data_IF_716885930997
#
_entry.id   IF_716885930997
#
_cell.length_a   1.000
_cell.length_b   1.000
_cell.length_c   1.000
_cell.angle_alpha   90.00
_cell.angle_beta   90.00
_cell.angle_gamma   90.00
#
_symmetry.space_group_name_H-M   'P 1'
#
loop_
_entity.id
_entity.type
_entity.pdbx_description
1 polymer ?
#
# COMPACT_ATOMS: atom_id res chain seq x y z
N UNK A 1 20.71 -3.95 -24.51
CA UNK A 1 21.23 -4.80 -23.23
C UNK A 1 21.92 -3.96 -22.27
N UNK A 2 21.72 -2.79 -21.32
CA UNK A 2 22.57 -2.44 -20.49
C UNK A 2 23.36 -3.86 -19.61
N UNK A 3 24.85 -3.87 -19.36
CA UNK A 3 24.98 -4.76 -18.78
C UNK A 3 24.76 -4.44 -16.97
N UNK A 4 24.12 -5.44 -16.77
CA UNK A 4 23.78 -5.67 -15.61
C UNK A 4 25.23 -5.02 -14.80
N UNK A 5 24.69 -3.83 -13.89
CA UNK A 5 25.92 -3.62 -12.83
C UNK A 5 26.28 -4.60 -11.82
N UNK A 6 27.67 -4.64 -11.55
CA UNK A 6 28.45 -5.25 -10.70
C UNK A 6 27.69 -5.52 -9.15
N UNK A 7 27.81 -6.36 -8.36
CA UNK A 7 27.01 -6.05 -7.24
C UNK A 7 28.54 -6.00 -6.40
N UNK A 8 28.05 -5.17 -5.57
CA UNK A 8 29.22 -4.37 -4.50
C UNK A 8 29.28 -5.21 -3.64
N UNK A 9 31.14 -5.74 -2.68
CA UNK A 9 31.17 -6.50 -2.10
C UNK A 9 30.58 -6.09 -0.34
N UNK A 10 30.25 -4.44 -0.35
CA UNK A 10 29.81 -4.02 1.02
C UNK A 10 28.90 -3.44 0.83
N UNK A 11 27.96 -2.71 1.30
CA UNK A 11 27.17 -1.75 1.08
C UNK A 11 26.55 -1.25 2.17
N UNK A 12 26.33 -0.05 2.91
CA UNK A 12 25.61 0.78 4.30
C UNK A 12 24.76 -0.24 4.62
N UNK A 13 23.69 -0.07 3.62
CA UNK A 13 22.42 -0.48 3.80
C UNK A 13 21.49 -1.24 2.36
N UNK A 14 21.28 -2.47 3.10
CA UNK A 14 20.70 -3.21 2.07
C UNK A 14 19.14 -3.57 2.35
N UNK A 15 18.66 -3.24 1.31
CA UNK A 15 16.93 -3.21 1.19
C UNK A 15 16.35 -4.53 0.39
N UNK A 16 15.54 -5.18 0.56
CA UNK A 16 15.36 -6.79 -0.06
C UNK A 16 13.82 -6.22 -0.79
N UNK A 17 13.53 -6.17 -2.08
CA UNK A 17 12.34 -5.70 -2.17
C UNK A 17 12.39 -4.15 -2.91
N UNK A 18 12.73 -4.01 -4.28
CA UNK A 18 12.06 -3.07 -5.00
C UNK A 18 10.52 -2.24 -5.68
N UNK A 19 10.16 -2.82 -4.78
CA UNK A 19 8.52 -2.17 -4.86
C UNK A 19 8.75 -0.80 -4.04
N UNK A 20 7.43 -0.26 -3.93
CA UNK A 20 7.39 1.07 -3.68
C UNK A 20 7.60 1.20 -2.10
N UNK A 21 7.44 0.29 -1.56
CA UNK A 21 8.02 0.43 -0.08
C UNK A 21 9.52 0.55 0.02
N UNK A 22 9.77 -0.23 -0.86
CA UNK A 22 11.76 -0.01 -0.65
C UNK A 22 11.80 1.15 -1.37
N UNK A 23 11.35 1.55 -2.36
CA UNK A 23 12.19 2.41 -3.49
C UNK A 23 11.97 3.58 -2.52
N UNK A 24 10.64 3.82 -1.95
CA UNK A 24 10.33 5.29 -0.73
C UNK A 24 10.88 5.09 0.02
N UNK A 25 11.64 3.86 0.60
CA UNK A 25 12.54 4.17 1.64
C UNK A 25 14.11 4.30 1.08
N UNK A 26 14.49 3.85 0.48
CA UNK A 26 15.89 3.88 -0.57
C UNK A 26 15.54 5.29 -0.63
N UNK A 27 14.87 5.96 -1.35
CA UNK A 27 14.49 7.55 -1.47
C UNK A 27 14.95 8.41 -0.17
N UNK A 28 13.99 8.07 0.59
CA UNK A 28 14.48 9.01 2.02
C UNK A 28 15.62 8.89 2.83
N UNK A 29 15.99 7.59 2.51
CA UNK A 29 17.18 7.43 3.27
C UNK A 29 18.76 8.06 2.47
N UNK A 30 18.36 8.15 1.14
CA UNK A 30 19.32 8.98 0.17
C UNK A 30 19.35 10.75 0.21
N UNK A 31 18.16 10.65 0.83
CA UNK A 31 17.86 12.43 1.71
C UNK A 31 18.29 13.07 2.47
N UNK A 32 18.21 12.50 3.49
CA UNK A 32 19.24 12.10 4.29
C UNK A 32 20.20 11.71 4.86
N UNK A 33 21.38 11.80 3.27
CA UNK A 33 22.48 12.04 3.41
C UNK A 33 23.40 10.13 3.03
N UNK A 34 22.50 9.15 3.47
CA UNK A 34 22.82 7.63 3.44
C UNK A 34 23.02 7.88 1.71
N UNK A 35 25.08 7.50 1.80
CA UNK A 35 25.19 6.53 1.05
C UNK A 35 25.42 4.97 0.58
N UNK A 36 26.09 4.83 -0.09
CA UNK A 36 25.90 3.15 -0.88
C UNK A 36 24.50 2.07 -0.38
N UNK A 37 23.63 2.80 -0.90
CA UNK A 37 22.38 2.16 -0.67
C UNK A 37 22.15 1.03 -1.69
N UNK A 38 21.81 -0.29 -1.49
CA UNK A 38 21.74 -1.59 -2.29
C UNK A 38 20.56 -1.88 -2.18
N UNK A 39 19.65 -1.87 -3.33
CA UNK A 39 18.14 -2.77 -3.03
C UNK A 39 18.33 -3.72 -3.69
N UNK A 40 17.87 -4.98 -3.19
CA UNK A 40 17.78 -5.92 -4.53
C UNK A 40 16.47 -6.69 -4.40
N UNK A 41 15.94 -6.83 -5.98
CA UNK A 41 14.65 -7.54 -6.05
C UNK A 41 14.90 -8.86 -6.95
N UNK A 42 14.30 -9.88 -6.22
CA UNK A 42 14.06 -11.28 -7.12
C UNK A 42 13.10 -11.53 -8.98
N UNK A 43 12.55 -10.00 -8.25
CA UNK A 43 11.49 -9.98 -10.15
C UNK A 43 11.63 -9.08 -10.78
N UNK A 44 11.07 -8.79 -11.64
CA UNK A 44 10.92 -7.79 -12.62
C UNK A 44 10.34 -6.95 -12.28
N UNK A 45 11.01 -5.03 -13.13
CA UNK A 45 10.32 -3.98 -12.78
C UNK A 45 8.72 -3.96 -12.37
N UNK A 46 8.16 -3.46 -11.41
CA UNK A 46 6.76 -3.94 -10.99
C UNK A 46 6.46 -5.09 -11.44
N UNK A 47 7.04 -6.13 -11.25
CA UNK A 47 6.68 -7.67 -10.89
C UNK A 47 5.62 -7.82 -9.63
N UNK A 48 5.15 -7.05 -8.59
CA UNK A 48 4.83 -7.22 -7.51
C UNK A 48 3.48 -6.58 -7.08
N UNK A 49 3.29 -6.41 -6.25
CA UNK A 49 1.81 -5.91 -5.45
C UNK A 49 1.42 -4.51 -6.26
N UNK A 50 3.04 -3.65 -5.71
CA UNK A 50 3.22 -2.44 -6.23
C UNK A 50 3.03 -2.33 -7.85
N UNK A 51 3.02 -2.60 -8.71
CA UNK A 51 2.85 -2.88 -10.10
C UNK A 51 1.35 -3.10 -10.24
N UNK A 52 0.33 -3.54 -9.71
CA UNK A 52 -1.03 -4.34 -9.47
C UNK A 52 -1.98 -3.81 -8.89
N UNK A 53 -1.78 -2.72 -8.03
CA UNK A 53 -2.90 -2.37 -7.14
C UNK A 53 -3.50 -1.10 -8.04
N UNK A 54 -4.52 -1.27 -6.75
CA UNK A 54 -6.22 -0.19 -7.34
C UNK A 54 -5.77 1.30 -7.69
N UNK A 55 -4.48 1.70 -7.06
CA UNK A 55 -4.08 3.09 -7.36
C UNK A 55 -4.73 4.52 -6.26
N UNK A 56 -5.63 3.90 -5.12
CA UNK A 56 -5.95 4.88 -4.41
C UNK A 56 -5.25 5.90 -3.05
N UNK A 57 -5.41 6.59 -3.04
CA UNK A 57 -4.69 7.25 -2.31
C UNK A 57 -5.57 8.09 -0.89
N UNK A 58 -5.91 7.82 0.19
CA UNK A 58 -6.72 7.92 1.11
C UNK A 58 -6.07 8.13 2.48
N UNK A 59 -6.55 8.97 3.35
CA UNK A 59 -6.39 8.80 4.87
C UNK A 59 -7.75 8.43 5.21
N UNK A 60 -8.88 7.78 4.66
CA UNK A 60 -10.06 7.35 5.27
C UNK A 60 -10.09 6.51 6.18
N UNK A 61 -9.84 6.33 7.29
CA UNK A 61 -9.58 5.09 8.58
C UNK A 61 -10.81 5.30 9.17
N UNK A 62 -11.00 4.48 10.23
CA UNK A 62 -11.97 4.62 11.48
C UNK A 62 -11.14 4.45 13.02
N UNK A 63 -9.78 3.65 13.00
CA UNK A 63 -8.82 4.42 14.21
C UNK A 63 -8.28 5.76 13.99
N UNK A 64 -7.28 6.00 15.04
CA UNK A 64 -6.76 7.22 15.42
C UNK A 64 -5.39 6.95 15.05
N UNK A 65 -4.83 5.88 14.85
CA UNK A 65 -3.52 5.22 14.65
C UNK A 65 -3.26 5.50 13.29
N UNK A 66 -4.11 4.52 12.37
CA UNK A 66 -4.31 4.40 10.63
C UNK A 66 -4.50 5.93 10.41
N UNK A 67 -5.75 6.80 10.64
CA UNK A 67 -5.78 7.85 10.44
C UNK A 67 -4.90 8.77 10.45
N UNK A 68 -4.04 8.88 11.26
CA UNK A 68 -2.87 9.78 11.78
C UNK A 68 -1.66 9.34 10.93
N UNK A 69 -1.63 8.14 10.52
CA UNK A 69 -0.47 7.35 9.60
C UNK A 69 -1.02 7.77 8.27
N UNK A 70 -1.93 7.47 7.43
CA UNK A 70 -2.11 7.69 6.16
C UNK A 70 -2.52 9.05 6.08
N UNK A 71 -3.14 9.76 6.89
CA UNK A 71 -3.01 11.70 6.35
C UNK A 71 -1.47 11.74 6.46
N UNK A 72 -0.77 11.61 6.89
CA UNK A 72 0.51 12.05 6.87
C UNK A 72 0.80 11.78 5.31
N UNK A 73 0.72 10.48 5.16
CA UNK A 73 1.01 9.93 3.98
C UNK A 73 0.33 10.68 2.73
N UNK A 74 -0.77 11.05 2.84
CA UNK A 74 -1.82 11.86 1.73
C UNK A 74 -1.03 13.41 1.87
N UNK A 75 -0.49 13.86 2.66
CA UNK A 75 0.05 15.31 2.69
C UNK A 75 1.41 14.97 1.94
N UNK A 76 2.35 13.80 1.89
CA UNK A 76 3.64 13.84 1.10
C UNK A 76 3.20 13.23 0.06
N UNK A 77 2.17 12.94 -0.31
CA UNK A 77 1.74 12.72 -1.70
C UNK A 77 1.85 14.12 -2.40
N UNK A 78 0.64 14.86 -1.97
CA UNK A 78 0.55 16.41 -2.70
C UNK A 78 1.77 16.76 -3.09
N UNK A 79 2.73 16.74 -2.11
CA UNK A 79 4.56 17.62 -2.51
C UNK A 79 5.34 16.14 -2.95
N UNK A 80 4.90 14.82 -3.20
CA UNK A 80 5.54 14.11 -3.86
C UNK A 80 6.18 14.29 -5.50
N UNK A 81 5.42 14.92 -6.14
CA UNK A 81 6.07 15.31 -7.58
C UNK A 81 7.02 16.14 -7.57
N UNK A 82 6.93 17.19 -7.16
CA UNK A 82 7.96 17.87 -6.76
C UNK A 82 9.54 17.53 -6.03
N UNK A 83 9.58 16.81 -4.85
CA UNK A 83 10.43 15.93 -4.19
C UNK A 83 11.27 14.98 -5.30
N UNK A 84 10.56 14.38 -6.16
CA UNK A 84 10.98 13.27 -6.92
C UNK A 84 11.43 13.80 -8.15
N UNK A 85 10.90 15.23 -8.57
CA UNK A 85 11.34 15.70 -9.91
C UNK A 85 10.77 15.25 -10.99
N UNK A 86 9.70 14.79 -10.86
CA UNK A 86 9.38 13.81 -11.55
C UNK A 86 7.18 13.53 -11.38
N UNK A 87 6.53 14.11 -12.36
CA UNK A 87 4.82 13.78 -11.94
C UNK A 87 4.75 12.48 -11.60
N UNK A 88 4.34 12.16 -9.99
CA UNK A 88 3.60 11.58 -10.16
C UNK A 88 1.85 10.90 -10.50
N UNK A 89 1.53 11.91 -10.99
CA UNK A 89 -0.05 12.35 -11.43
C UNK A 89 -0.74 11.85 -10.10
N UNK A 90 -0.65 12.45 -9.11
CA UNK A 90 -1.43 12.62 -8.23
C UNK A 90 -2.90 13.34 -8.10
N UNK A 91 -3.51 13.00 -8.86
CA UNK A 91 -5.17 13.72 -8.83
C UNK A 91 -5.87 13.52 -7.53
N UNK A 92 -6.29 14.64 -7.07
CA UNK A 92 -7.16 14.77 -5.38
C UNK A 92 -8.15 15.00 -5.89
N UNK A 93 -9.20 14.21 -6.08
CA UNK A 93 -10.57 13.86 -6.92
C UNK A 93 -11.28 14.00 -5.76
N UNK A 94 -11.16 13.38 -4.57
CA UNK A 94 -11.33 13.34 -3.59
C UNK A 94 -11.65 11.57 -3.34
N UNK A 95 -12.29 11.12 -1.80
CA UNK A 95 -12.98 9.62 -1.80
C UNK A 95 -14.24 9.61 -1.18
N UNK A 96 -15.25 9.02 -1.42
CA UNK A 96 -16.18 8.95 -0.99
C UNK A 96 -16.31 7.53 -0.32
N UNK A 97 -16.61 6.83 0.91
CA UNK A 97 -17.42 5.77 1.30
C UNK A 97 -19.06 6.06 1.16
N UNK A 98 -19.41 5.02 1.16
CA UNK A 98 -20.64 4.55 0.61
C UNK A 98 -20.83 3.59 1.50
N UNK A 99 -22.08 3.37 2.30
CA UNK A 99 -23.04 2.62 3.06
C UNK A 99 -24.21 2.32 2.87
N UNK A 100 -24.63 1.15 3.08
CA UNK A 100 -25.83 0.52 2.66
C UNK A 100 -27.13 0.22 3.83
N UNK A 101 -26.36 -0.51 4.74
CA UNK A 101 -26.98 -0.61 5.91
C UNK A 101 -26.83 0.49 7.22
N UNK A 102 -27.70 0.80 8.30
CA UNK A 102 -27.54 1.16 9.22
C UNK A 102 -26.51 1.02 10.00
N UNK A 103 -25.74 -0.01 10.84
CA UNK A 103 -24.51 -0.48 10.77
C UNK A 103 -23.73 0.31 10.19
N UNK A 104 -23.49 0.39 8.94
CA UNK A 104 -22.18 0.94 8.57
C UNK A 104 -22.26 2.58 8.38
N UNK A 105 -23.68 3.41 8.24
CA UNK A 105 -24.08 4.19 8.58
C UNK A 105 -23.48 5.25 10.44
N UNK A 106 -23.34 4.05 11.18
CA UNK A 106 -23.09 4.27 12.31
C UNK A 106 -21.68 4.13 12.46
N UNK A 107 -21.21 3.24 11.44
CA UNK A 107 -19.65 3.48 11.45
C UNK A 107 -19.27 4.44 10.83
N UNK A 108 -19.60 4.79 10.02
CA UNK A 108 -19.05 6.54 9.31
C UNK A 108 -19.28 7.72 10.28
N UNK A 109 -20.36 7.76 10.89
CA UNK A 109 -20.67 8.83 12.37
C UNK A 109 -19.42 8.59 12.81
N UNK A 110 -18.97 7.73 13.76
CA UNK A 110 -17.85 6.87 14.17
C UNK A 110 -16.50 7.78 13.80
N UNK A 111 -16.52 7.48 12.40
CA UNK A 111 -15.00 7.60 11.83
C UNK A 111 -15.36 9.09 11.09
N UNK A 112 -15.97 9.83 11.46
CA UNK A 112 -16.24 11.71 11.04
C UNK A 112 -15.50 11.81 12.69
N UNK A 113 -16.04 11.28 13.57
CA UNK A 113 -15.57 11.60 14.97
C UNK A 113 -14.14 11.53 15.42
N UNK A 114 -13.13 10.22 14.46
CA UNK A 114 -11.58 10.54 14.50
C UNK A 114 -11.51 11.12 13.97
N UNK A 115 -11.61 11.39 12.36
CA UNK A 115 -11.43 12.46 11.65
C UNK A 115 -11.22 13.55 12.02
N UNK A 116 -12.23 14.46 12.75
CA UNK A 116 -12.03 15.54 13.92
C UNK A 116 -11.42 15.37 14.45
N UNK A 117 -11.29 14.67 15.32
CA UNK A 117 -9.49 14.33 16.15
C UNK A 117 -8.54 14.70 15.60
N UNK A 118 -8.31 13.53 14.46
CA UNK A 118 -6.82 14.03 13.76
C UNK A 118 -6.54 15.24 12.64
N UNK A 119 -7.98 15.90 12.76
CA UNK A 119 -7.94 16.68 11.72
C UNK A 119 -8.13 16.57 10.20
N UNK A 120 -8.55 15.86 10.00
CA UNK A 120 -8.68 15.23 8.77
C UNK A 120 -10.01 15.99 8.01
N UNK A 121 -10.18 16.53 7.07
CA UNK A 121 -10.83 17.43 6.57
C UNK A 121 -11.88 16.01 5.57
N UNK A 122 -12.86 15.80 6.40
CA UNK A 122 -14.43 14.90 6.01
C UNK A 122 -15.92 15.13 6.09
N UNK A 123 -16.67 14.88 5.70
CA UNK A 123 -17.99 15.52 5.95
C UNK A 123 -18.98 14.28 5.41
N UNK A 124 -19.71 14.07 6.58
CA UNK A 124 -20.91 13.30 6.11
C UNK A 124 -22.03 13.71 4.78
N UNK A 125 -22.35 13.53 3.91
CA UNK A 125 -22.87 14.17 2.74
C UNK A 125 -24.80 14.22 2.89
N UNK A 126 -25.15 15.03 2.51
CA UNK A 126 -26.49 14.94 2.71
C UNK A 126 -27.01 14.08 1.63
N UNK A 127 -28.05 14.08 1.19
CA UNK A 127 -28.59 13.42 -0.19
C UNK A 127 -28.50 14.29 -1.63
N UNK A 128 -28.72 15.17 -1.30
CA UNK A 128 -28.66 16.60 -2.34
C UNK A 128 -27.18 16.19 -2.42
N UNK A 129 -26.33 16.92 -1.89
CA UNK A 129 -24.90 16.73 -1.80
C UNK A 129 -23.94 15.51 -2.30
N UNK A 130 -24.72 14.30 -2.23
CA UNK A 130 -23.87 13.19 -2.74
C UNK A 130 -24.59 13.08 -4.13
N UNK A 131 -26.03 13.48 -4.65
CA UNK A 131 -26.04 13.49 -5.88
C UNK A 131 -25.24 14.30 -6.81
N UNK A 132 -24.94 15.22 -6.31
CA UNK A 132 -23.71 16.39 -6.83
C UNK A 132 -22.60 15.80 -6.97
N UNK A 133 -22.22 14.80 -6.18
CA UNK A 133 -20.80 14.70 -6.02
C UNK A 133 -20.60 12.86 -6.57
N UNK A 134 -21.35 12.16 -6.76
CA UNK A 134 -22.12 11.02 -7.29
C UNK A 134 -23.26 10.92 -8.31
N UNK A 135 -23.43 11.63 -9.06
CA UNK A 135 -24.89 11.85 -9.85
C UNK A 135 -24.99 9.59 -10.29
N UNK A 136 -24.32 9.64 -10.76
CA UNK A 136 -24.32 7.97 -11.28
C UNK A 136 -24.50 7.16 -10.46
N UNK A 137 -24.85 7.74 -9.16
CA UNK A 137 -25.04 6.15 -8.05
C UNK A 137 -26.71 6.05 -7.57
N UNK A 138 -26.53 4.92 -7.45
CA UNK A 138 -28.25 3.79 -7.10
C UNK A 138 -28.72 4.68 -5.50
N UNK A 139 -29.33 6.08 -5.19
CA UNK A 139 -28.93 6.96 -4.13
C UNK A 139 -30.61 5.95 -3.70
N UNK A 140 -31.28 4.93 -3.88
CA UNK A 140 -32.11 5.17 -3.36
C UNK A 140 -31.45 3.77 -2.16
N UNK A 141 -30.38 3.32 -2.36
CA UNK A 141 -29.88 1.97 -1.59
C UNK A 141 -28.84 2.91 -0.43
N UNK A 142 -28.21 4.30 -0.61
CA UNK A 142 -27.05 4.42 0.25
C UNK A 142 -28.25 5.36 2.00
N UNK A 143 -27.72 4.50 2.86
CA UNK A 143 -28.19 5.17 4.74
C UNK A 143 -26.66 6.17 4.65
N UNK A 144 -25.66 6.27 4.14
CA UNK A 144 -25.09 7.60 4.65
C UNK A 144 -23.54 7.24 3.72
N UNK A 145 -23.39 8.59 3.68
CA UNK A 145 -22.01 8.47 2.70
C UNK A 145 -21.09 9.67 3.43
N UNK A 146 -19.74 9.44 3.74
CA UNK A 146 -18.54 10.00 4.51
C UNK A 146 -17.26 10.55 2.93
N UNK A 147 -17.70 11.86 2.84
CA UNK A 147 -16.32 12.21 1.54
C UNK A 147 -15.28 12.78 2.18
N UNK A 148 -13.99 12.40 1.77
CA UNK A 148 -13.11 13.12 1.99
C UNK A 148 -12.44 13.54 0.92
N UNK A 149 -12.73 15.18 0.77
CA UNK A 149 -12.02 15.67 -0.62
C UNK A 149 -10.27 15.74 -1.15
N UNK A 150 -9.60 15.30 0.35
CA UNK A 150 -7.91 15.74 0.32
C UNK A 150 -7.52 14.38 -0.74
N UNK A 151 -8.30 13.11 -0.38
CA UNK A 151 -8.26 12.01 -1.48
C UNK A 151 -8.06 11.86 -2.50
N UNK A 152 -7.68 11.07 -3.19
CA UNK A 152 -7.48 10.69 -4.76
C UNK A 152 -6.50 9.43 -5.14
N UNK A 153 -6.37 9.60 -6.51
CA UNK A 153 -5.70 8.43 -7.07
C UNK A 153 -4.37 8.52 -7.56
N UNK A 154 -3.34 7.76 -8.17
CA UNK A 154 -2.29 8.25 -8.14
C UNK A 154 -1.78 6.80 -9.21
N UNK A 155 -1.68 6.94 -10.42
CA UNK A 155 -0.90 5.87 -11.36
C UNK A 155 0.50 5.12 -10.39
N UNK A 156 -0.07 3.85 -9.91
CA UNK A 156 1.51 3.28 -9.33
C UNK A 156 2.28 3.23 -10.41
N UNK A 157 2.19 3.01 -11.96
CA UNK A 157 3.45 3.04 -12.23
C UNK A 157 4.05 4.34 -12.80
N UNK A 158 3.63 5.35 -12.46
CA UNK A 158 4.13 6.90 -12.47
C UNK A 158 4.73 7.13 -11.28
N UNK A 159 4.55 6.73 -10.34
CA UNK A 159 4.91 7.05 -9.05
C UNK A 159 6.48 6.00 -8.81
N UNK A 160 5.98 4.59 -9.17
CA UNK A 160 7.14 3.98 -9.12
C UNK A 160 8.54 4.40 -9.86
N UNK A 161 8.31 4.95 -11.72
CA UNK A 161 9.14 5.35 -12.17
C UNK A 161 9.98 6.46 -11.50
N UNK A 162 8.37 7.42 -10.51
CA UNK A 162 9.18 8.62 -10.43
C UNK A 162 10.24 8.30 -8.82
N UNK A 163 10.05 7.66 -8.26
CA UNK A 163 10.92 6.89 -7.09
C UNK A 163 12.53 6.09 -7.47
N UNK A 164 11.86 5.38 -8.47
CA UNK A 164 13.19 4.91 -9.04
C UNK A 164 14.09 5.85 -9.89
N UNK A 165 14.03 6.45 -10.39
CA UNK A 165 14.60 7.43 -11.32
C UNK A 165 14.81 8.38 -10.26
N UNK A 166 14.75 9.25 -9.06
CA UNK A 166 14.95 9.69 -8.11
C UNK A 166 16.04 9.14 -7.11
N UNK A 167 15.64 7.78 -6.91
CA UNK A 167 16.96 6.80 -6.27
C UNK A 167 18.15 6.36 -7.15
N UNK A 168 17.68 6.47 -8.51
CA UNK A 168 18.85 6.22 -9.29
C UNK A 168 20.05 7.69 -9.39
N UNK A 169 19.36 9.01 -9.72
CA UNK A 169 19.82 10.13 -9.77
C UNK A 169 20.83 10.12 -8.42
N UNK A 170 20.40 9.97 -7.18
CA UNK A 170 21.02 9.90 -5.79
C UNK A 170 22.56 9.10 -5.29
N UNK A 171 22.52 7.95 -7.10
CA UNK A 171 23.20 7.10 -6.49
C UNK A 171 22.87 5.49 -6.16
N UNK A 172 21.82 5.48 -5.48
CA UNK A 172 20.59 4.50 -5.31
C UNK A 172 21.24 3.56 -6.11
N UNK A 173 22.03 1.85 -5.80
CA UNK A 173 21.95 0.67 -7.08
C UNK A 173 20.81 -0.09 -6.59
N UNK A 174 20.22 -0.26 -7.99
CA UNK A 174 18.54 -1.18 -7.75
C UNK A 174 19.38 -2.32 -8.79
N UNK A 175 19.03 -3.08 -8.19
CA UNK A 175 19.32 -4.30 -8.93
C UNK A 175 17.67 -5.58 -9.40
N UNK A 176 17.66 -5.51 -10.33
CA UNK A 176 16.28 -6.79 -10.64
C UNK A 176 16.62 -7.95 -11.05
N UNK A 177 15.56 -8.96 -10.94
CA UNK A 177 15.80 -10.62 -11.22
C UNK A 177 16.94 -10.66 -10.22
N UNK A 178 17.33 -10.74 -9.11
CA UNK A 178 18.59 -10.73 -8.04
C UNK A 178 18.33 -11.14 -6.87
N UNK A 179 18.14 -12.40 -6.92
CA UNK A 179 17.16 -13.02 -5.41
C UNK A 179 18.37 -12.94 -4.84
N UNK A 180 18.11 -12.27 -3.53
CA UNK A 180 18.72 -12.86 -2.15
C UNK A 180 18.60 -14.57 -1.56
N UNK A 181 19.14 -14.81 -1.55
CA UNK A 181 19.49 -16.67 -1.33
C UNK A 181 19.67 -16.86 0.20
N UNK A 182 20.46 -16.13 0.83
CA UNK A 182 20.56 -16.28 2.32
C UNK A 182 20.93 -14.83 2.91
N UNK A 183 20.45 -14.76 4.35
CA UNK A 183 20.68 -13.66 5.20
C UNK A 183 22.02 -14.05 6.08
N UNK A 184 22.95 -13.79 5.95
CA UNK A 184 24.05 -13.78 6.69
C UNK A 184 24.44 -13.33 8.28
N UNK A 185 24.13 -13.98 9.45
CA UNK A 185 24.68 -13.02 10.49
C UNK A 185 25.66 -13.50 11.00
N UNK A 186 26.19 -12.13 11.86
CA UNK A 186 27.36 -12.04 12.37
C UNK A 186 27.45 -11.72 13.61
N UNK A 187 27.65 -12.44 15.10
CA UNK A 187 28.23 -12.13 16.44
C UNK A 187 26.43 -11.94 17.01
N UNK A 188 25.56 -12.16 16.26
CA UNK A 188 23.98 -12.41 16.68
C UNK A 188 23.39 -10.80 15.98
N UNK A 189 23.85 -10.36 15.33
CA UNK A 189 23.43 -9.70 14.27
C UNK A 189 23.30 -9.27 12.89
N UNK A 190 22.59 -8.57 11.89
CA UNK A 190 23.19 -8.75 10.66
C UNK A 190 24.50 -8.80 10.28
N UNK A 191 24.64 -9.43 9.41
CA UNK A 191 26.34 -8.98 8.68
C UNK A 191 26.13 -9.31 7.50
N UNK A 192 25.10 -9.15 6.52
CA UNK A 192 24.72 -9.37 5.04
C UNK A 192 24.24 -10.04 4.55
N UNK A 193 23.99 -10.40 2.98
CA UNK A 193 22.79 -11.17 2.14
C UNK A 193 24.16 -11.99 1.32
N UNK A 194 23.22 -12.89 0.91
CA UNK A 194 24.06 -13.87 -0.47
C UNK A 194 23.00 -13.67 -1.67
N UNK A 195 23.69 -13.24 -2.69
CA UNK A 195 23.50 -13.45 -4.16
C UNK A 195 23.55 -14.69 -4.85
N UNK A 196 23.14 -15.92 -4.78
CA UNK A 196 24.00 -17.15 -5.50
C UNK A 196 25.54 -17.33 -4.68
N UNK A 197 26.68 -17.15 -5.37
CA UNK A 197 28.03 -17.45 -4.26
C UNK A 197 28.12 -16.28 -3.45
N UNK A 198 27.96 -15.15 -4.69
CA UNK A 198 28.33 -13.63 -4.24
C UNK A 198 27.71 -13.35 -2.72
N UNK A 199 28.72 -13.16 -1.36
CA UNK A 199 28.23 -12.02 -0.16
C UNK A 199 28.28 -10.86 -0.20
N UNK A 200 27.33 -10.23 0.15
CA UNK A 200 27.37 -8.63 0.18
C UNK A 200 27.46 -8.26 1.72
N UNK A 201 28.21 -7.81 2.20
CA UNK A 201 28.36 -7.23 3.22
C UNK A 201 27.23 -5.91 3.84
N UNK A 202 26.87 -6.19 4.94
CA UNK A 202 26.21 -4.83 5.20
C UNK A 202 25.77 -5.33 6.69
N UNK A 203 25.71 -4.36 7.72
CA UNK A 203 25.34 -4.24 9.34
C UNK A 203 23.52 -3.48 9.32
N UNK A 204 22.96 -3.34 8.06
CA UNK A 204 21.29 -2.90 8.00
C UNK A 204 21.26 -3.08 7.05
N UNK A 205 19.84 -4.03 7.33
CA UNK A 205 18.98 -5.30 6.01
C UNK A 205 17.93 -4.35 6.48
N UNK A 206 16.90 -4.02 5.71
CA UNK A 206 15.56 -3.77 5.50
C UNK A 206 14.93 -4.95 4.55
N UNK A 207 13.77 -5.40 4.96
CA UNK A 207 12.68 -6.69 4.38
C UNK A 207 11.52 -5.54 4.10
N UNK A 208 11.80 -5.72 2.53
CA UNK A 208 10.53 -5.27 2.25
C UNK A 208 10.27 -5.98 0.74
N UNK A 209 9.80 -7.16 1.07
CA UNK A 209 9.94 -8.48 -0.17
C UNK A 209 8.38 -8.64 -0.39
N UNK A 210 7.15 -7.92 0.02
CA UNK A 210 5.61 -7.73 -0.08
C UNK A 210 5.41 -9.28 0.23
N UNK A 211 4.65 -9.91 -0.65
CA UNK A 211 4.48 -11.50 -0.46
C UNK A 211 5.65 -12.71 -0.10
N UNK A 212 6.72 -11.72 -0.02
CA UNK A 212 7.87 -13.27 -0.02
C UNK A 212 8.09 -12.91 1.81
N UNK A 213 7.67 -11.70 2.38
CA UNK A 213 8.35 -11.31 3.33
C UNK A 213 8.71 -12.47 4.52
N UNK A 214 7.76 -13.41 4.85
CA UNK A 214 8.11 -14.44 5.24
C UNK A 214 8.93 -15.43 5.25
N UNK A 215 9.15 -15.56 3.76
CA UNK A 215 10.40 -16.34 3.55
C UNK A 215 11.95 -15.67 3.98
N UNK A 216 11.72 -14.51 3.57
CA UNK A 216 12.85 -13.16 3.85
C UNK A 216 12.87 -13.60 5.56
N UNK A 217 12.01 -13.05 5.88
CA UNK A 217 11.93 -13.38 7.87
C UNK A 217 12.80 -14.67 8.26
N UNK A 218 12.16 -15.90 7.37
CA UNK A 218 12.71 -17.70 7.97
C UNK A 218 14.31 -17.47 7.66
N UNK A 219 14.45 -16.64 6.66
CA UNK A 219 15.68 -16.84 6.23
C UNK A 219 17.20 -15.81 6.89
N UNK A 220 16.26 -15.10 7.86
CA UNK A 220 16.97 -14.38 8.79
C UNK A 220 16.80 -14.80 10.13
N UNK A 221 16.41 -16.21 10.02
CA UNK A 221 15.70 -16.96 11.13
C UNK A 221 15.19 -16.35 12.60
N UNK A 222 13.92 -15.03 12.21
CA UNK A 222 13.37 -14.46 12.69
C UNK A 222 11.81 -15.01 12.37
N UNK A 223 10.36 -14.62 13.50
CA UNK A 223 9.34 -14.65 12.94
C UNK A 223 8.69 -13.27 12.23
N UNK A 224 7.74 -13.52 11.85
CA UNK A 224 6.97 -12.62 11.28
C UNK A 224 5.53 -12.71 10.85
N UNK A 225 4.72 -11.92 11.83
CA UNK A 225 3.32 -12.40 11.37
C UNK A 225 2.51 -11.75 10.06
N UNK A 226 1.65 -12.85 9.80
CA UNK A 226 1.37 -12.13 8.46
C UNK A 226 1.30 -13.44 7.46
N UNK A 227 0.88 -13.02 6.40
CA UNK A 227 0.49 -14.61 5.26
C UNK A 227 0.33 -13.51 3.95
N UNK A 228 0.66 -14.28 3.15
CA UNK A 228 0.43 -13.96 1.16
C UNK A 228 -0.88 -13.68 0.93
N UNK A 229 -1.81 -13.00 0.85
CA UNK A 229 -3.12 -13.02 0.15
C UNK A 229 -3.24 -12.41 -1.34
N UNK A 230 -3.95 -13.28 -1.73
CA UNK A 230 -4.35 -12.48 -3.19
C UNK A 230 -5.77 -11.81 -3.17
N UNK A 231 -5.25 -10.24 -3.51
CA UNK A 231 -6.51 -9.59 -4.07
C UNK A 231 -6.69 -9.52 -6.08
N UNK A 232 -7.98 -9.10 -6.23
CA UNK A 232 -8.10 -9.32 -7.48
C UNK A 232 -8.29 -7.66 -8.19
N UNK A 233 -8.70 -7.17 -8.71
CA UNK A 233 -8.92 -6.11 -9.53
C UNK A 233 -9.32 -6.25 -11.02
N UNK A 234 -10.34 -5.42 -11.71
CA UNK A 234 -10.67 -5.05 -12.73
C UNK A 234 -10.55 -3.76 -13.46
N UNK A 235 -10.62 -3.27 -14.79
CA UNK A 235 -10.80 -2.38 -15.40
C UNK A 235 -11.62 -2.93 -16.62
N UNK A 236 -12.80 -1.71 -16.61
CA UNK A 236 -13.60 -1.49 -17.65
C UNK A 236 -13.20 -0.40 -18.79
N UNK A 237 -13.58 -0.98 -20.08
CA UNK A 237 -13.62 0.28 -20.59
C UNK A 237 -13.90 1.81 -20.85
N UNK A 238 -13.04 2.74 -21.56
CA UNK A 238 -13.81 3.90 -21.25
C UNK A 238 -15.08 4.28 -21.46
N UNK A 239 -15.38 4.95 -20.27
CA UNK A 239 -16.82 5.27 -20.68
C UNK A 239 -16.86 7.31 -20.13
N UNK A 240 -17.82 7.41 -20.49
CA UNK A 240 -18.13 9.03 -20.21
C UNK A 240 -17.92 9.41 -18.94
N UNK A 241 -17.66 10.53 -18.11
CA UNK A 241 -17.56 10.46 -16.76
C UNK A 241 -18.62 10.60 -15.86
N UNK A 242 -18.72 9.44 -15.26
CA UNK A 242 -19.71 9.35 -14.38
C UNK A 242 -19.19 9.20 -13.14
N UNK A 243 -18.05 8.84 -12.79
CA UNK A 243 -17.22 8.48 -10.96
C UNK A 243 -16.44 10.18 -10.86
N UNK A 244 -16.93 10.87 -10.29
CA UNK A 244 -15.80 12.03 -10.40
C UNK A 244 -15.04 11.76 -9.00
N UNK A 245 -14.83 11.56 -7.74
CA UNK A 245 -14.18 10.65 -6.67
C UNK A 245 -14.12 9.75 -6.59
N UNK A 246 -12.95 8.82 -6.33
CA UNK A 246 -13.04 7.31 -5.88
C UNK A 246 -14.09 6.98 -4.93
N UNK A 247 -14.48 5.79 -5.17
CA UNK A 247 -16.01 5.40 -4.28
C UNK A 247 -15.30 4.10 -3.33
N UNK A 248 -15.18 3.76 -2.04
CA UNK A 248 -15.66 2.66 -1.40
C UNK A 248 -17.06 2.46 -1.41
N UNK A 249 -17.68 1.11 -1.64
CA UNK A 249 -19.07 0.69 -1.41
C UNK A 249 -18.66 -0.57 -0.10
N UNK A 250 -18.52 -0.20 1.19
CA UNK A 250 -18.39 -0.74 2.02
C UNK A 250 -19.35 -2.28 2.48
N UNK A 251 -20.50 -1.74 2.54
CA UNK A 251 -21.51 -3.39 2.35
C UNK A 251 -21.17 -4.22 1.58
N UNK A 252 -19.81 -3.81 0.23
CA UNK A 252 -20.11 -4.89 -1.01
C UNK A 252 -18.66 -5.42 -1.09
N UNK A 253 -18.06 -5.11 -0.12
CA UNK A 253 -16.78 -5.55 0.06
C UNK A 253 -15.88 -4.62 -1.28
N UNK A 254 -15.73 -3.42 -1.99
CA UNK A 254 -15.65 -3.48 -3.09
C UNK A 254 -15.41 -1.72 -3.68
N UNK A 255 -14.43 -1.41 -4.06
CA UNK A 255 -14.01 -0.21 -4.25
C UNK A 255 -13.94 0.11 -6.16
N UNK A 256 -14.23 1.52 -6.17
CA UNK A 256 -14.17 1.58 -7.82
C UNK A 256 -13.06 3.62 -8.01
N UNK A 257 -12.67 3.89 -8.97
CA UNK A 257 -12.37 5.11 -9.82
C UNK A 257 -12.59 4.83 -11.28
N UNK A 258 -12.77 6.22 -11.23
CA UNK A 258 -12.64 6.49 -13.01
C UNK A 258 -11.35 6.99 -13.31
N UNK A 259 -10.70 6.53 -14.37
CA UNK A 259 -9.26 7.33 -14.92
C UNK A 259 -9.70 8.74 -15.73
N UNK A 260 -8.71 9.44 -15.83
CA UNK A 260 -8.75 10.39 -16.91
C UNK A 260 -8.90 10.37 -18.18
N UNK A 261 -9.10 8.82 -18.40
CA UNK A 261 -9.12 8.22 -19.97
C UNK A 261 -10.68 7.81 -20.26
N UNK A 262 -11.00 7.50 -18.94
CA UNK A 262 -12.62 6.78 -18.75
C UNK A 262 -12.46 5.79 -18.43
N UNK A 263 -11.83 4.71 -18.17
CA UNK A 263 -11.79 3.46 -17.62
C UNK A 263 -12.40 3.55 -15.85
N UNK A 264 -12.72 2.45 -15.89
CA UNK A 264 -13.09 2.25 -14.44
C UNK A 264 -12.49 1.11 -13.83
N UNK A 265 -11.84 1.55 -13.19
CA UNK A 265 -10.60 0.58 -12.27
C UNK A 265 -10.87 0.20 -10.88
N UNK A 266 -11.07 -0.95 -10.30
CA UNK A 266 -10.98 -1.10 -9.06
C UNK A 266 -11.39 -2.41 -8.77
N UNK A 267 -12.06 -3.43 -7.55
CA UNK A 267 -11.97 -4.53 -7.15
C UNK A 267 -13.09 -5.21 -6.02
N UNK A 268 -12.65 -6.23 -5.99
CA UNK A 268 -13.61 -6.41 -4.69
C UNK A 268 -12.73 -7.76 -3.87
N UNK A 269 -13.01 -7.69 -2.70
CA UNK A 269 -12.19 -9.27 -1.85
C UNK A 269 -12.65 -9.65 -2.36
N UNK A 270 -11.37 -10.92 -2.11
CA UNK A 270 -11.44 -12.26 -2.22
C UNK A 270 -11.57 -13.04 -0.80
N UNK A 271 -11.99 -14.47 -1.38
CA UNK A 271 -12.09 -15.02 0.05
C UNK A 271 -10.56 -14.70 1.05
N UNK A 272 -10.42 -14.95 2.46
CA UNK A 272 -9.54 -14.68 3.28
C UNK A 272 -8.76 -15.73 3.57
N UNK A 273 -7.59 -16.54 3.18
CA UNK A 273 -6.81 -17.29 2.91
C UNK A 273 -5.56 -17.10 2.57
N UNK A 274 -4.33 -17.76 2.89
CA UNK A 274 -3.29 -17.63 2.14
C UNK A 274 -3.36 -18.33 1.08
N UNK A 275 -2.69 -17.10 -0.08
CA UNK A 275 -2.94 -17.83 -1.55
C UNK A 275 -1.38 -17.26 -2.20
N UNK A 276 -0.68 -17.70 -3.27
CA UNK A 276 0.40 -17.83 -3.84
C UNK A 276 0.32 -17.84 -5.56
N UNK A 277 -0.88 -17.65 -5.45
CA UNK A 277 -1.06 -17.81 -7.39
C UNK A 277 -1.38 -16.24 -7.91
N UNK A 278 -1.33 -16.11 -9.00
CA UNK A 278 -2.13 -14.87 -9.22
C UNK A 278 -3.18 -14.86 -10.29
N UNK A 279 -3.71 -15.93 -10.51
CA UNK A 279 -4.71 -15.87 -11.12
C UNK A 279 -6.22 -15.41 -10.72
N UNK A 280 -6.81 -15.12 -11.75
CA UNK A 280 -7.57 -14.00 -11.41
C UNK A 280 -9.09 -15.10 -11.60
N UNK A 281 -10.32 -15.17 -10.47
CA UNK A 281 -11.13 -15.55 -10.85
C UNK A 281 -12.32 -15.21 -11.20
N UNK A 282 -13.08 -15.63 -11.99
CA UNK A 282 -14.48 -15.99 -12.61
C UNK A 282 -15.58 -15.33 -11.69
N UNK A 283 -15.63 -15.92 -10.71
CA UNK A 283 -16.49 -15.85 -9.48
C UNK A 283 -16.26 -14.55 -9.24
N UNK A 284 -15.29 -14.05 -8.68
CA UNK A 284 -14.47 -12.72 -8.22
C UNK A 284 -15.41 -11.73 -8.67
N UNK A 285 -14.38 -11.38 -10.57
CA UNK A 285 -14.93 -10.71 -11.50
C UNK A 285 -16.60 -10.70 -11.78
N UNK A 286 -17.26 -11.90 -11.42
CA UNK A 286 -19.21 -11.88 -11.33
C UNK A 286 -19.65 -10.78 -10.49
N UNK A 287 -19.19 -11.58 -9.16
CA UNK A 287 -19.48 -10.81 -7.86
C UNK A 287 -19.00 -8.98 -7.64
N UNK A 288 -17.86 -8.82 -8.50
CA UNK A 288 -17.13 -7.44 -8.72
C UNK A 288 -18.05 -6.46 -9.54
N UNK A 289 -18.50 -7.47 -10.53
CA UNK A 289 -19.22 -6.78 -11.45
C UNK A 289 -20.74 -6.19 -11.45
N UNK A 290 -21.42 -7.65 -10.57
CA UNK A 290 -22.60 -7.46 -10.05
C UNK A 290 -22.68 -6.18 -8.65
N UNK A 291 -21.58 -5.95 -7.81
CA UNK A 291 -21.95 -4.65 -7.20
C UNK A 291 -21.32 -3.37 -7.83
N UNK A 292 -20.79 -3.75 -8.79
CA UNK A 292 -20.88 -1.93 -9.94
C UNK A 292 -21.96 -1.79 -10.15
N UNK A 293 -22.68 -2.96 -10.78
CA UNK A 293 -24.08 -2.75 -11.51
C UNK A 293 -25.33 -2.34 -10.35
N UNK A 294 -25.06 -2.80 -9.59
CA UNK A 294 -26.56 -2.20 -8.46
C UNK A 294 -26.00 -1.17 -7.81
N UNK A 295 -24.69 -0.47 -7.85
CA UNK A 295 -24.81 0.95 -7.88
C UNK A 295 -24.59 1.95 -8.41
N UNK A 296 -24.26 1.28 -9.85
CA UNK A 296 -23.68 2.17 -10.87
C UNK A 296 -24.36 1.44 -12.35
N UNK A 297 -25.90 1.53 -12.50
CA UNK A 297 -26.54 0.96 -13.55
C UNK A 297 -25.71 1.48 -14.82
N UNK A 298 -25.30 2.64 -15.12
CA UNK A 298 -25.07 3.45 -16.27
C UNK A 298 -23.93 2.48 -16.59
N UNK A 299 -22.93 1.34 -16.01
CA UNK A 299 -22.14 0.78 -16.46
C UNK A 299 -22.43 -0.55 -16.87
N UNK A 300 -23.29 -0.85 -16.60
CA UNK A 300 -24.33 -1.97 -17.75
C UNK A 300 -23.74 -1.93 -18.95
N UNK A 301 -23.24 -1.15 -19.46
CA UNK A 301 -23.24 -1.36 -21.36
C UNK A 301 -21.54 -1.36 -21.29
N UNK A 302 -20.57 -1.24 -21.00
CA UNK A 302 -19.31 -1.17 -20.01
C UNK A 302 -18.88 -2.64 -20.75
N UNK A 303 -17.83 -2.48 -21.36
CA UNK A 303 -17.34 -3.92 -21.50
C UNK A 303 -16.06 -4.62 -20.14
N UNK A 304 -15.46 -5.42 -19.86
CA UNK A 304 -14.67 -5.84 -18.91
C UNK A 304 -12.98 -5.74 -19.68
N UNK A 305 -12.22 -4.94 -20.10
CA UNK A 305 -10.99 -4.69 -20.66
C UNK A 305 -10.45 -6.16 -20.12
N UNK A 306 -9.71 -5.91 -18.82
CA UNK A 306 -8.96 -6.82 -17.70
C UNK A 306 -9.72 -7.44 -16.53
N UNK A 307 -9.43 -8.76 -15.94
CA UNK A 307 -8.88 -8.34 -14.59
C UNK A 307 -7.89 -8.68 -14.36
N UNK A 308 -6.77 -8.77 -13.17
CA UNK A 308 -5.83 -9.50 -12.76
C UNK A 308 -5.73 -9.27 -11.05
N UNK A 309 -5.12 -10.34 -10.83
CA UNK A 309 -4.39 -10.47 -9.39
C UNK A 309 -3.44 -9.85 -9.12
N UNK A 310 -3.01 -9.39 -7.70
CA UNK A 310 -1.86 -9.31 -7.13
C UNK A 310 -1.60 -9.46 -5.66
N UNK A 311 -0.75 -10.50 -5.24
CA UNK A 311 -0.42 -10.71 -4.09
C UNK A 311 0.56 -9.50 -3.54
N UNK A 312 -0.19 -9.79 -2.22
CA UNK A 312 -0.25 -8.86 -0.64
C UNK A 312 0.26 -9.49 0.57
N UNK A 313 1.05 -9.06 1.24
CA UNK A 313 1.56 -9.62 2.63
C UNK A 313 0.43 -8.45 3.66
N UNK A 314 -0.06 -9.79 4.22
CA UNK A 314 -1.35 -9.09 5.01
C UNK A 314 -0.97 -9.78 6.70
N UNK A 315 -0.86 -8.75 7.75
CA UNK A 315 -0.86 -9.01 8.98
C UNK A 315 -2.09 -9.55 9.49
N UNK A 316 -1.86 -10.07 11.01
CA UNK A 316 -2.87 -10.56 11.54
C UNK A 316 -4.27 -9.47 11.69
N UNK A 317 -3.34 -8.14 12.01
CA UNK A 317 -4.65 -6.98 12.17
C UNK A 317 -4.78 -5.82 10.82
N UNK A 318 -4.42 -6.85 9.63
CA UNK A 318 -4.46 -5.63 8.40
C UNK A 318 -3.03 -4.61 8.57
N UNK A 319 -2.91 -4.16 9.40
CA UNK A 319 -1.99 -3.41 9.63
C UNK A 319 -0.80 -3.43 9.23
N UNK A 320 0.56 -2.45 8.69
CA UNK A 320 2.30 -2.66 8.38
C UNK A 320 2.56 -3.01 9.47
N UNK A 321 3.42 -3.87 8.96
CA UNK A 321 4.66 -4.42 9.80
C UNK A 321 5.63 -3.20 9.83
N UNK A 322 6.20 -2.41 10.63
CA UNK A 322 7.01 -1.48 10.16
C UNK A 322 8.13 -1.31 11.83
N UNK A 323 9.04 -0.99 11.11
CA UNK A 323 10.52 -0.75 12.46
C UNK A 323 11.28 -1.92 12.17
N UNK A 324 12.27 -1.57 13.57
CA UNK A 324 13.02 -2.42 13.51
C UNK A 324 12.20 -4.03 14.20
N UNK A 325 13.27 -4.50 13.86
CA UNK A 325 12.84 -6.51 14.55
C UNK A 325 13.80 -6.87 15.34
N UNK A 326 12.89 -6.39 16.79
CA UNK A 326 13.74 -6.94 17.89
C UNK A 326 14.41 -8.47 18.54
N UNK A 327 14.45 -9.16 17.66
CA UNK A 327 15.02 -10.19 17.96
C UNK A 327 16.65 -10.19 16.89
N UNK A 328 16.63 -9.53 15.83
CA UNK A 328 17.98 -9.21 15.44
C UNK A 328 18.28 -8.23 15.06
N UNK A 329 19.22 -7.75 15.87
CA UNK A 329 19.89 -5.81 15.73
C UNK A 329 20.47 -6.18 14.20
N UNK A 330 20.13 -4.55 13.56
CA UNK A 330 20.54 -4.35 12.31
C UNK A 330 19.37 -4.81 11.24
N UNK A 331 18.36 -5.94 12.08
CA UNK A 331 16.96 -5.92 10.87
C UNK A 331 16.37 -4.63 10.39
N UNK A 332 15.05 -4.39 9.74
CA UNK A 332 14.32 -3.93 9.63
C UNK A 332 13.36 -4.37 8.96
N UNK A 333 12.18 -4.23 9.06
CA UNK A 333 11.03 -4.88 8.56
C UNK A 333 9.89 -3.31 7.79
N UNK A 334 9.79 -3.68 6.54
CA UNK A 334 8.41 -2.63 5.80
C UNK A 334 7.52 -3.69 5.05
N UNK A 335 6.28 -4.43 5.76
CA UNK A 335 5.59 -5.37 5.49
C UNK A 335 4.45 -5.61 5.83
N UNK A 336 3.63 -6.70 5.47
CA UNK A 336 2.06 -5.97 6.16
C UNK A 336 1.21 -4.83 5.47
N UNK A 337 1.46 -5.21 4.00
CA UNK A 337 0.98 -3.69 3.26
C UNK A 337 -0.20 -4.53 2.82
N UNK A 338 -1.56 -4.00 3.07
CA UNK A 338 -2.76 -4.02 2.36
C UNK A 338 -3.12 -2.39 1.51
N UNK A 339 -2.43 -1.62 2.14
CA UNK A 339 -2.54 -0.13 1.57
C UNK A 339 -1.19 0.38 1.27
N UNK A 340 -0.32 -0.86 1.13
CA UNK A 340 1.01 0.02 0.89
C UNK A 340 1.45 0.83 -0.50
N UNK A 341 0.29 1.25 -1.36
CA UNK A 341 0.62 1.91 -2.37
C UNK A 341 0.57 3.59 -1.73
N UNK A 342 -0.90 3.90 -1.13
CA UNK A 342 -1.28 4.97 -0.33
C UNK A 342 -0.46 5.22 0.69
N UNK A 343 0.60 4.46 2.08
CA UNK A 343 1.07 4.15 2.80
C UNK A 343 2.77 4.96 2.52
N UNK A 344 3.33 4.40 1.75
CA UNK A 344 4.48 4.63 0.81
C UNK A 344 5.10 5.30 1.03
N UNK A 345 5.09 6.69 0.71
CA UNK A 345 5.77 8.18 1.41
C UNK A 345 5.53 8.53 2.89
N UNK A 346 4.86 7.86 3.76
CA UNK A 346 4.56 7.94 5.29
C UNK A 346 6.15 6.68 5.31
N UNK A 347 6.07 5.58 5.45
CA UNK A 347 6.20 4.69 5.33
C UNK A 347 7.63 4.68 5.48
N UNK A 348 8.18 5.16 3.79
CA UNK A 348 9.61 5.46 3.33
C UNK A 348 10.06 6.33 4.61
N UNK A 349 9.78 7.77 4.81
CA UNK A 349 10.24 8.76 5.35
C UNK A 349 10.16 8.33 6.92
N UNK A 350 9.71 7.78 7.34
CA UNK A 350 9.43 7.66 9.00
C UNK A 350 10.67 6.70 9.16
N UNK A 351 10.19 5.38 8.43
CA UNK A 351 11.42 4.22 8.61
C UNK A 351 12.83 4.66 9.00
N UNK A 352 12.93 5.56 7.40
CA UNK A 352 14.46 5.92 7.14
C UNK A 352 14.80 6.66 8.03
N UNK A 353 13.88 7.82 8.82
CA UNK A 353 13.88 8.38 10.06
C UNK A 353 14.85 7.56 11.19
N UNK A 354 14.45 7.12 11.71
CA UNK A 354 14.12 5.86 12.47
C UNK A 354 15.84 4.57 12.06
N UNK A 355 15.93 4.72 11.19
CA UNK A 355 17.08 3.67 10.74
C UNK A 355 18.27 4.88 11.21
N UNK A 356 18.20 6.09 10.80
CA UNK A 356 19.47 7.18 10.55
C UNK A 356 19.36 8.03 12.73
N UNK A 357 18.33 7.86 12.75
CA UNK A 357 18.70 9.13 14.25
C UNK A 357 18.28 7.94 15.20
N UNK A 358 17.80 6.59 15.27
CA UNK A 358 17.58 5.49 16.20
C UNK A 358 15.93 6.24 17.01
N UNK A 359 15.02 6.79 15.87
CA UNK A 359 14.32 7.77 17.17
C UNK A 359 13.41 7.24 16.40
N UNK A 360 11.79 6.46 16.87
CA UNK A 360 11.01 5.99 16.35
C UNK A 360 9.60 7.03 16.58
N UNK A 361 9.25 7.68 15.05
CA UNK A 361 7.89 8.44 14.95
C UNK A 361 6.84 7.90 15.75
N UNK A 362 5.96 9.03 16.86
CA UNK A 362 4.63 8.22 17.43
C UNK A 362 3.63 7.70 16.17
N UNK A 363 3.67 8.35 15.16
CA UNK A 363 2.45 7.49 14.19
C UNK A 363 3.12 6.34 13.37
N UNK A 364 4.63 5.79 13.46
CA UNK A 364 4.82 4.43 13.11
C UNK A 364 4.72 3.67 14.46
N UNK A 365 5.06 4.04 15.67
CA UNK A 365 4.56 2.76 16.70
C UNK A 365 3.66 1.79 17.10
N UNK A 366 2.54 2.19 16.69
CA UNK A 366 1.74 1.39 16.46
C UNK A 366 1.78 0.06 15.58
N UNK A 367 2.72 0.29 14.52
CA UNK A 367 2.66 -0.09 13.55
C UNK A 367 3.81 -1.66 13.47
N UNK A 368 4.25 -1.83 15.20
CA UNK A 368 5.93 -2.04 15.43
C UNK A 368 5.90 -3.65 14.78
N UNK A 369 6.60 -4.01 14.65
CA UNK A 369 6.73 -5.42 14.40
C UNK A 369 6.39 -6.40 15.52
N UNK A 370 6.75 -6.27 16.29
CA UNK A 370 6.95 -6.72 17.66
C UNK A 370 4.87 -6.88 18.72
N UNK A 371 4.12 -5.91 17.73
CA UNK A 371 3.09 -5.78 18.65
C UNK A 371 2.10 -6.93 18.79
N UNK A 372 2.25 -7.73 18.19
CA UNK A 372 1.43 -8.79 18.51
C UNK A 372 2.21 -10.07 19.70
N UNK A 373 3.11 -10.16 19.71
CA UNK A 373 3.99 -10.87 21.36
C UNK A 373 3.59 -9.94 22.12
N UNK A 374 3.53 -8.45 22.42
CA UNK A 374 2.90 -8.02 23.42
C UNK A 374 1.50 -7.50 23.43
N UNK A 375 0.88 -8.39 22.29
CA UNK A 375 -1.12 -8.19 22.45
C UNK A 375 -1.41 -6.68 22.24
N UNK A 376 -0.99 -6.27 21.43
CA UNK A 376 -1.16 -4.76 21.01
C UNK A 376 -1.69 -4.60 19.76
N UNK A 377 -2.62 -5.36 19.39
CA UNK A 377 -3.31 -5.29 17.79
C UNK A 377 -3.45 -3.98 17.66
N UNK A 378 -3.47 -3.66 16.18
CA UNK A 378 -4.23 -2.42 15.80
C UNK A 378 -5.45 -2.37 14.85
N UNK A 379 -6.34 -2.18 15.53
CA UNK A 379 -7.97 -2.76 15.12
C UNK A 379 -8.40 -1.62 14.68
N UNK A 380 -8.75 -1.68 13.27
CA UNK A 380 -9.19 -1.01 12.31
C UNK A 380 -10.58 -1.51 12.02
N UNK A 381 -11.70 -1.00 12.34
CA UNK A 381 -13.32 -1.24 11.86
C UNK A 381 -14.01 -0.90 10.55
N UNK A 382 -12.64 0.11 9.58
CA UNK A 382 -13.10 0.57 8.95
C UNK A 382 -12.66 0.18 7.47
N UNK A 383 -11.78 -1.15 7.67
CA UNK A 383 -10.89 -1.65 6.75
C UNK A 383 -11.96 -2.80 6.43
N UNK A 384 -12.69 -2.73 5.51
CA UNK A 384 -13.57 -3.61 4.67
C UNK A 384 -13.28 -5.47 4.67
N UNK A 385 -11.85 -5.71 4.96
CA UNK A 385 -11.50 -7.24 4.84
C UNK A 385 -11.98 -7.27 6.02
N UNK A 386 -12.14 -6.92 7.73
CA UNK A 386 -12.21 -7.38 8.91
C UNK A 386 -13.53 -8.24 8.86
N UNK A 387 -14.24 -9.05 8.50
CA UNK A 387 -15.04 -9.88 9.33
C UNK A 387 -14.26 -11.40 9.58
N UNK A 388 -14.00 -10.35 10.99
CA UNK A 388 -13.27 -11.91 12.16
C UNK A 388 -14.21 -11.68 13.45
N UNK A 389 -15.08 -12.16 13.44
CA UNK A 389 -16.23 -12.28 14.42
C UNK A 389 -15.37 -14.08 14.48
#
# INVERSE_FOLDING_TARGET
MNALKPLPAKASIIIVGAGIQGLSLAFNLSELGVRDILVLDAGYWQGGASGRNGTLIRGAFSSPEWTRFFAHSCELWQGLSKRLGQNVMYSRRGYTMVGERSATAELLDRTLAVHKECGIHSSLLTPGQLREVLPALAHGRVSAALHLPDSGVAPHHAAMHAYRQACEARGVSIHYRTPVTAIDQSAGRIGGVRVGDQRIASDTLVLAGGAESNALAQMAGVPLDGYPMRLEAMALEPTRPLIGPAVALLDRLCYMHQTARGEVVGGAEVAERPQHTLNADVPVMAATARAYLEMFPQLGHARILRQWAGLVHISKDFGPLLGAHHALPGLFVSAGWCYGHAGAPAAGELLAKAIVSGQVDERMRPFAVDRFERNQPVVEPGIVLSHFE
#
